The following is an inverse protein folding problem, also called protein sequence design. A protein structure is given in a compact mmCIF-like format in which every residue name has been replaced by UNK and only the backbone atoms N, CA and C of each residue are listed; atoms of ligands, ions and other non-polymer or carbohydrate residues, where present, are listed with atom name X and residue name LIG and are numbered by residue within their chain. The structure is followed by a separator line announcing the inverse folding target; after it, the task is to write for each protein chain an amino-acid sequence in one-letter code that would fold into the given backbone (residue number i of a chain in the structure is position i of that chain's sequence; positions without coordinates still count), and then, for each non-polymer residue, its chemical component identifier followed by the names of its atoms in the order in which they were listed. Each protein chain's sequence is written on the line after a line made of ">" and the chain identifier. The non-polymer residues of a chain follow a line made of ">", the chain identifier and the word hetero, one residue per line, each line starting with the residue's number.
data_IF_578106888733
#
_entry.id   IF_578106888733
#
_cell.length_a   1.000
_cell.length_b   1.000
_cell.length_c   1.000
_cell.angle_alpha   90.00
_cell.angle_beta   90.00
_cell.angle_gamma   90.00
#
_symmetry.space_group_name_H-M   'P 1'
#
loop_
_entity.id
_entity.type
_entity.pdbx_description
1 polymer ?
#
# COMPACT_ATOMS: atom_id res chain seq x y z
N UNK A 1 -6.54 -28.81 -12.46
CA UNK A 1 -8.07 -28.61 -12.65
C UNK A 1 -8.71 -27.84 -11.07
N UNK A 2 -9.53 -27.36 -10.83
CA UNK A 2 -10.17 -26.83 -10.00
C UNK A 2 -10.79 -28.11 -9.07
N UNK A 3 -10.34 -27.84 -7.66
CA UNK A 3 -11.47 -29.29 -6.74
C UNK A 3 -11.95 -28.52 -5.90
N UNK A 4 -13.06 -28.35 -5.82
CA UNK A 4 -13.60 -28.74 -4.30
C UNK A 4 -13.66 -29.90 -3.17
N UNK A 5 -13.00 -29.54 -2.02
CA UNK A 5 -12.81 -30.30 -1.35
C UNK A 5 -13.05 -30.47 0.13
N UNK A 6 -14.42 -30.80 0.68
CA UNK A 6 -15.07 -30.62 1.74
C UNK A 6 -15.36 -32.12 2.61
N UNK A 7 -15.01 -31.75 4.17
CA UNK A 7 -14.78 -33.34 4.96
C UNK A 7 -15.21 -32.74 5.93
N UNK A 8 -16.31 -33.86 6.17
CA UNK A 8 -17.36 -34.41 7.47
C UNK A 8 -16.16 -34.14 8.65
N UNK A 9 -16.78 -33.06 9.58
CA UNK A 9 -16.72 -32.92 11.14
C UNK A 9 -15.34 -33.35 12.14
N UNK A 10 -14.91 -34.70 11.83
CA UNK A 10 -14.14 -35.22 12.76
C UNK A 10 -12.96 -35.76 12.39
N UNK A 11 -11.77 -35.95 12.94
CA UNK A 11 -10.40 -36.27 12.76
C UNK A 11 -9.50 -35.29 11.96
N UNK A 12 -8.49 -35.68 12.39
CA UNK A 12 -7.10 -34.69 11.97
C UNK A 12 -7.08 -35.25 10.18
N UNK A 13 -6.93 -34.20 9.65
CA UNK A 13 -6.80 -34.44 8.02
C UNK A 13 -5.09 -33.53 7.74
N UNK A 14 -4.93 -34.27 6.40
CA UNK A 14 -3.68 -33.44 5.40
C UNK A 14 -4.26 -33.48 4.45
N UNK A 15 -4.75 -32.79 3.52
CA UNK A 15 -5.57 -32.44 2.43
C UNK A 15 -4.20 -31.26 1.72
N UNK A 16 -4.51 -31.56 0.29
CA UNK A 16 -3.51 -31.37 -0.78
C UNK A 16 -4.20 -30.66 -2.33
N UNK A 17 -4.73 -29.54 -2.24
CA UNK A 17 -5.57 -29.13 -3.32
C UNK A 17 -4.94 -29.46 -4.70
N UNK A 18 -3.67 -29.62 -5.25
CA UNK A 18 -2.87 -29.69 -6.22
C UNK A 18 -2.70 -28.59 -7.09
N UNK A 19 -3.15 -28.65 -8.64
CA UNK A 19 -2.32 -27.67 -9.51
C UNK A 19 -4.13 -27.02 -10.17
N UNK A 20 -3.94 -25.89 -9.71
CA UNK A 20 -5.73 -24.82 -9.95
C UNK A 20 -6.34 -24.36 -9.06
N UNK A 21 -7.07 -23.57 -9.21
CA UNK A 21 -7.80 -22.60 -7.72
C UNK A 21 -9.15 -23.91 -7.24
N UNK A 22 -8.53 -24.12 -5.99
CA UNK A 22 -9.25 -25.23 -5.35
C UNK A 22 -9.76 -24.22 -3.77
N UNK A 23 -10.97 -25.05 -3.52
CA UNK A 23 -11.78 -24.90 -2.38
C UNK A 23 -11.54 -25.84 -1.07
N UNK A 24 -10.95 -25.77 -0.01
CA UNK A 24 -10.93 -26.89 0.60
C UNK A 24 -11.04 -26.17 2.16
N UNK A 25 -12.02 -27.18 2.91
CA UNK A 25 -12.83 -26.86 4.18
C UNK A 25 -11.87 -28.06 4.96
N UNK A 26 -11.49 -27.77 6.21
CA UNK A 26 -11.08 -28.38 6.97
C UNK A 26 -12.18 -29.14 7.87
N UNK A 27 -11.96 -29.01 9.01
CA UNK A 27 -12.93 -29.78 9.93
C UNK A 27 -13.41 -29.15 11.45
N UNK A 28 -13.35 -29.88 12.70
CA UNK A 28 -13.42 -29.40 13.48
C UNK A 28 -12.39 -30.14 14.84
N UNK A 29 -11.23 -30.35 14.21
CA UNK A 29 -10.05 -31.35 14.63
C UNK A 29 -8.97 -30.32 13.66
N UNK A 30 -7.42 -30.30 14.31
CA UNK A 30 -6.67 -29.52 14.39
C UNK A 30 -5.84 -30.27 12.45
N UNK A 31 -6.09 -29.64 11.70
CA UNK A 31 -5.87 -30.00 10.48
C UNK A 31 -4.43 -29.38 9.01
N UNK A 32 -4.26 -30.38 8.33
CA UNK A 32 -3.28 -29.48 7.34
C UNK A 32 -3.91 -29.38 6.21
N UNK A 33 -4.16 -28.26 6.18
CA UNK A 33 -4.43 -27.71 4.28
C UNK A 33 -3.72 -27.38 3.21
N UNK A 34 -2.88 -27.67 2.21
CA UNK A 34 -2.40 -27.20 1.37
C UNK A 34 -3.14 -27.27 -0.03
N UNK A 35 -3.07 -25.80 -0.57
CA UNK A 35 -3.55 -25.36 -1.52
C UNK A 35 -3.02 -25.65 -2.81
N UNK A 36 -1.19 -25.65 -2.67
CA UNK A 36 -0.22 -26.24 -3.58
C UNK A 36 0.10 -25.42 -4.64
N UNK A 37 -1.32 -24.83 -5.49
CA UNK A 37 -0.43 -24.27 -6.79
C UNK A 37 -1.96 -23.95 -7.44
N UNK A 38 -2.12 -22.45 -7.30
CA UNK A 38 -2.91 -21.68 -8.15
C UNK A 38 -3.69 -20.20 -7.41
N UNK A 39 -5.05 -20.22 -6.95
CA UNK A 39 -5.26 -19.32 -6.44
C UNK A 39 -6.60 -19.65 -5.80
N UNK A 40 -5.88 -20.36 -4.55
CA UNK A 40 -6.64 -21.01 -3.28
C UNK A 40 -7.60 -20.50 -2.37
N UNK A 41 -8.77 -21.33 -1.59
CA UNK A 41 -9.49 -20.87 -0.92
C UNK A 41 -9.36 -21.97 0.18
N UNK A 42 -8.69 -21.83 1.47
CA UNK A 42 -8.77 -22.57 2.50
C UNK A 42 -9.52 -22.13 4.01
N UNK A 43 -10.05 -23.05 4.21
CA UNK A 43 -10.75 -22.87 5.99
C UNK A 43 -10.55 -24.00 6.60
N UNK A 44 -9.90 -23.80 7.83
CA UNK A 44 -9.63 -24.54 8.42
C UNK A 44 -10.58 -24.64 9.27
N UNK A 45 -11.68 -24.11 10.09
CA UNK A 45 -12.51 -23.46 10.82
C UNK A 45 -12.19 -23.76 12.68
N UNK A 46 -12.70 -25.24 13.47
CA UNK A 46 -12.10 -25.25 14.51
C UNK A 46 -10.90 -26.06 14.41
N UNK A 47 -9.87 -26.06 15.49
CA UNK A 47 -9.12 -26.78 15.82
C UNK A 47 -7.26 -26.16 15.97
N UNK A 48 -6.63 -26.59 16.06
CA UNK A 48 -4.71 -25.50 15.87
C UNK A 48 -4.96 -26.32 14.27
N UNK A 49 -4.82 -25.34 13.43
CA UNK A 49 -4.91 -25.68 11.79
C UNK A 49 -3.54 -25.10 11.54
N UNK A 50 -2.80 -26.23 10.31
CA UNK A 50 -2.02 -25.26 9.49
C UNK A 50 -2.77 -25.29 7.88
N UNK A 51 -2.22 -23.67 7.67
CA UNK A 51 -2.55 -23.45 6.02
C UNK A 51 -1.59 -23.02 5.39
N UNK A 52 -1.45 -23.33 4.56
CA UNK A 52 0.12 -23.25 3.60
C UNK A 52 -0.81 -23.19 2.01
N UNK A 53 -0.82 -21.94 1.63
CA UNK A 53 -1.67 -21.29 0.39
C UNK A 53 -0.69 -22.07 -1.14
N UNK A 54 0.26 -22.14 -0.75
CA UNK A 54 1.08 -22.15 -1.64
C UNK A 54 1.59 -21.13 -2.76
N UNK A 55 1.43 -21.68 -4.18
CA UNK A 55 2.24 -20.69 -5.00
C UNK A 55 1.00 -20.29 -5.42
N UNK A 56 0.79 -18.78 -5.17
CA UNK A 56 -0.69 -17.94 -5.97
C UNK A 56 -1.03 -16.88 -4.72
N UNK A 57 -2.27 -16.00 -5.15
CA UNK A 57 -2.56 -15.06 -4.28
C UNK A 57 -3.77 -16.03 -3.65
N UNK A 58 -3.77 -16.35 -2.40
CA UNK A 58 -4.31 -17.41 -1.29
C UNK A 58 -5.08 -16.65 -0.01
N UNK A 59 -6.58 -17.06 -0.48
CA UNK A 59 -7.12 -16.34 1.10
C UNK A 59 -6.68 -17.87 1.96
N UNK A 60 -7.01 -17.67 2.96
CA UNK A 60 -6.33 -18.59 4.40
C UNK A 60 -7.42 -17.99 5.45
N UNK A 61 -8.32 -18.44 6.10
CA UNK A 61 -8.96 -18.44 7.39
C UNK A 61 -8.96 -19.81 7.98
N UNK A 62 -8.00 -19.58 9.32
CA UNK A 62 -7.82 -20.70 10.33
C UNK A 62 -9.13 -21.00 11.29
N UNK A 63 -9.88 -19.93 11.20
CA UNK A 63 -10.75 -19.75 12.28
C UNK A 63 -11.06 -19.74 14.00
N UNK A 64 -11.29 -21.01 14.41
CA UNK A 64 -11.13 -20.73 16.08
C UNK A 64 -9.97 -21.80 16.28
N UNK A 65 -8.80 -21.32 16.93
CA UNK A 65 -7.57 -22.42 17.13
C UNK A 65 -6.94 -21.63 17.67
N UNK A 66 -5.39 -22.53 17.74
CA UNK A 66 -4.33 -21.62 17.55
C UNK A 66 -4.05 -21.94 15.99
N UNK A 67 -3.48 -21.14 15.05
CA UNK A 67 -3.31 -21.25 13.77
C UNK A 67 -2.03 -21.31 13.36
N UNK A 68 -1.67 -21.94 12.69
CA UNK A 68 -0.51 -21.67 11.45
C UNK A 68 -0.27 -21.19 10.09
N UNK A 69 -0.25 -20.36 9.70
CA UNK A 69 -0.37 -19.66 8.44
C UNK A 69 1.48 -19.76 7.76
N UNK A 70 1.53 -20.52 6.91
CA UNK A 70 2.87 -19.98 5.63
C UNK A 70 2.13 -18.60 4.42
N UNK A 71 2.49 -17.87 4.10
CA UNK A 71 3.05 -16.81 3.51
C UNK A 71 3.98 -16.47 2.87
N UNK A 72 3.86 -16.94 1.11
CA UNK A 72 4.36 -16.86 0.09
C UNK A 72 4.21 -15.80 -1.02
N UNK A 73 3.49 -15.46 -0.69
CA UNK A 73 2.65 -14.73 -2.13
C UNK A 73 2.68 -13.55 -1.30
N UNK A 74 2.98 -11.96 -2.08
CA UNK A 74 2.15 -10.51 -1.59
C UNK A 74 0.97 -10.30 -1.67
N UNK A 75 0.20 -11.23 -2.39
CA UNK A 75 -0.96 -11.19 -2.50
C UNK A 75 -1.98 -12.08 -1.34
N UNK A 76 -1.19 -13.15 -1.17
CA UNK A 76 -2.06 -13.61 0.43
C UNK A 76 -2.69 -13.24 1.21
N UNK A 77 -3.48 -13.55 1.70
CA UNK A 77 -5.00 -12.95 2.60
C UNK A 77 -4.98 -13.85 3.67
N UNK A 78 -4.67 -13.28 5.01
CA UNK A 78 -5.48 -14.27 6.17
C UNK A 78 -6.57 -13.61 6.63
N UNK A 79 -7.63 -14.46 7.26
CA UNK A 79 -8.39 -14.03 8.01
C UNK A 79 -7.96 -15.18 9.24
N UNK A 80 -9.11 -14.25 10.17
CA UNK A 80 -9.16 -15.51 11.46
C UNK A 80 -10.53 -15.16 12.75
N UNK A 81 -10.54 -15.83 13.64
CA UNK A 81 -11.85 -15.48 13.99
C UNK A 81 -11.07 -15.38 15.64
N UNK A 82 -10.64 -15.98 15.90
CA UNK A 82 -10.00 -16.43 17.42
C UNK A 82 -8.77 -17.14 17.58
N UNK A 83 -7.81 -17.03 18.52
CA UNK A 83 -6.48 -17.98 18.88
C UNK A 83 -5.43 -17.11 19.65
N UNK A 84 -4.43 -18.04 19.24
CA UNK A 84 -3.34 -17.37 19.50
C UNK A 84 -2.23 -17.52 18.15
N UNK A 85 -2.33 -16.81 17.09
CA UNK A 85 -1.77 -17.60 15.78
C UNK A 85 -0.44 -16.97 15.38
N UNK A 86 -0.05 -17.70 14.30
CA UNK A 86 1.08 -17.78 14.09
C UNK A 86 1.84 -17.88 12.11
N UNK A 87 1.96 -16.26 11.45
CA UNK A 87 2.56 -16.66 10.74
C UNK A 87 3.90 -17.10 10.39
N UNK A 88 3.88 -18.03 9.18
CA UNK A 88 5.49 -17.82 8.74
C UNK A 88 5.70 -17.03 6.98
N UNK A 89 5.98 -15.86 7.31
CA UNK A 89 6.55 -15.28 6.25
C UNK A 89 7.55 -15.30 5.15
N UNK A 90 7.58 -15.89 4.35
CA UNK A 90 8.59 -16.16 3.60
C UNK A 90 8.93 -15.35 1.88
N UNK A 91 8.02 -13.99 2.10
CA UNK A 91 7.93 -13.28 0.94
C UNK A 91 8.22 -11.82 1.81
N UNK A 92 8.78 -10.85 1.16
CA UNK A 92 8.83 -9.40 1.87
C UNK A 92 7.59 -8.31 1.76
N UNK A 93 7.23 -7.62 2.34
CA UNK A 93 6.44 -6.58 1.89
C UNK A 93 5.00 -7.14 1.91
N UNK A 94 4.52 -8.21 3.03
CA UNK A 94 3.35 -8.72 2.38
C UNK A 94 2.75 -7.90 3.76
N UNK A 95 1.40 -7.20 3.86
CA UNK A 95 0.46 -6.78 4.83
C UNK A 95 0.60 -8.10 5.69
N UNK A 96 0.72 -8.10 6.59
CA UNK A 96 0.09 -9.42 8.11
C UNK A 96 -0.79 -8.81 9.03
N UNK A 97 -1.79 -9.48 8.50
CA UNK A 97 -3.13 -8.77 9.89
C UNK A 97 -2.61 -8.67 11.41
N UNK A 98 -2.99 -7.52 11.77
CA UNK A 98 -2.36 -7.12 13.23
C UNK A 98 -3.29 -8.19 14.36
N UNK A 99 -3.90 -9.18 13.68
CA UNK A 99 -4.29 -10.20 14.70
C UNK A 99 -3.75 -11.42 14.70
N UNK A 100 -2.25 -11.43 13.87
CA UNK A 100 -1.67 -12.10 14.25
C UNK A 100 -1.02 -12.15 15.00
N UNK A 101 -0.66 -12.56 16.37
CA UNK A 101 0.15 -12.43 17.53
C UNK A 101 1.18 -12.57 17.37
N UNK A 102 1.81 -13.44 16.49
CA UNK A 102 3.27 -14.16 15.75
C UNK A 102 3.48 -14.32 14.85
N UNK A 103 4.39 -12.87 14.19
CA UNK A 103 4.95 -13.15 12.96
C UNK A 103 6.70 -13.84 12.91
N UNK A 104 6.84 -14.68 11.72
CA UNK A 104 8.18 -15.31 11.96
C UNK A 104 8.67 -14.51 10.34
N UNK A 105 9.56 -13.95 10.18
CA UNK A 105 10.02 -13.41 9.05
C UNK A 105 11.26 -14.99 8.57
N UNK A 106 10.89 -15.63 7.02
CA UNK A 106 11.87 -16.43 7.21
C UNK A 106 12.70 -16.25 5.60
N UNK A 107 13.74 -17.15 5.51
CA UNK A 107 14.29 -17.02 4.33
C UNK A 107 14.72 -15.33 3.61
N UNK A 108 15.00 -14.86 4.60
CA UNK A 108 15.57 -12.87 4.41
C UNK A 108 14.23 -12.15 4.23
N UNK A 109 12.99 -12.60 4.33
CA UNK A 109 12.07 -11.20 4.02
C UNK A 109 11.91 -10.80 4.85
N UNK A 110 11.57 -9.29 4.82
CA UNK A 110 11.14 -8.12 5.35
C UNK A 110 9.89 -7.62 5.57
N UNK A 111 9.52 -7.58 6.95
CA UNK A 111 8.11 -6.74 7.01
C UNK A 111 7.86 -5.40 5.91
N UNK A 112 6.49 -5.35 5.76
CA UNK A 112 5.95 -3.83 5.72
C UNK A 112 5.84 -2.73 5.86
N UNK A 113 7.14 -1.61 5.30
CA UNK A 113 7.28 -0.55 6.00
C UNK A 113 6.34 -0.21 6.84
N UNK A 114 6.22 0.47 8.22
CA UNK A 114 5.34 0.43 9.28
C UNK A 114 3.97 1.88 8.68
N UNK A 115 5.57 2.70 7.86
CA UNK A 115 4.49 4.20 7.44
C UNK A 115 3.76 3.69 6.29
N UNK A 116 3.72 2.67 5.45
CA UNK A 116 2.87 2.10 4.59
C UNK A 116 1.74 0.98 5.45
N UNK A 117 2.67 0.23 6.24
CA UNK A 117 1.49 -0.42 6.78
C UNK A 117 0.25 0.39 8.01
N UNK A 118 0.90 1.41 8.31
CA UNK A 118 0.20 2.13 9.05
C UNK A 118 -1.52 2.68 8.59
N UNK A 119 -1.59 2.44 6.78
CA UNK A 119 -2.67 3.47 6.35
C UNK A 119 -2.84 2.42 5.59
N UNK A 120 -3.21 0.73 5.62
CA UNK A 120 -3.54 -0.04 5.18
C UNK A 120 -4.66 -0.79 5.86
N UNK A 121 -5.92 -0.92 6.08
CA UNK A 121 -6.47 -1.69 7.06
C UNK A 121 -6.07 -3.87 6.99
N UNK A 122 -6.58 -3.75 8.13
CA UNK A 122 -5.90 -5.27 8.59
C UNK A 122 -7.20 -6.12 7.92
N UNK A 123 -8.05 -5.66 6.67
CA UNK A 123 -9.37 -6.76 6.35
C UNK A 123 -8.60 -7.84 5.54
N UNK A 124 -8.78 -8.60 5.69
CA UNK A 124 -8.23 -10.16 4.68
C UNK A 124 -9.95 -10.69 3.59
N UNK A 125 -10.80 -9.60 3.39
CA UNK A 125 -12.18 -9.59 3.37
C UNK A 125 -11.55 -9.61 1.28
N UNK A 126 -10.79 -8.94 1.51
CA UNK A 126 -10.36 -8.67 -0.39
C UNK A 126 -10.93 -7.23 -0.49
N UNK A 127 -10.57 -6.84 0.49
CA UNK A 127 -10.96 -4.79 0.17
C UNK A 127 -10.02 -4.33 -0.43
N UNK A 128 -8.80 -4.54 -1.20
CA UNK A 128 -8.44 -4.28 -2.48
C UNK A 128 -8.89 -3.96 -3.50
N UNK A 129 -8.61 -3.27 -4.18
CA UNK A 129 -9.07 -2.70 -5.41
C UNK A 129 -8.89 -3.56 -6.39
N UNK A 130 -7.47 -3.83 -6.27
CA UNK A 130 -6.51 -4.58 -7.17
C UNK A 130 -7.31 -5.71 -7.87
N UNK A 131 -7.79 -6.88 -7.20
CA UNK A 131 -8.35 -7.54 -7.01
C UNK A 131 -9.28 -7.32 -7.69
N UNK A 132 -10.17 -6.68 -7.48
CA UNK A 132 -11.61 -6.56 -8.08
C UNK A 132 -11.73 -5.61 -9.66
N UNK A 133 -9.91 -4.97 -9.97
CA UNK A 133 -9.91 -4.22 -11.21
C UNK A 133 -9.36 -5.07 -12.23
N UNK A 134 -8.70 -6.23 -11.70
CA UNK A 134 -8.12 -7.08 -12.83
C UNK A 134 -7.46 -6.70 -13.45
N UNK A 135 -7.26 -6.69 -15.07
CA UNK A 135 -6.23 -6.79 -16.09
C UNK A 135 -6.33 -5.40 -16.58
N UNK A 136 -7.86 -4.67 -16.16
CA UNK A 136 -8.15 -3.10 -16.62
C UNK A 136 -7.95 -1.98 -16.04
N UNK A 137 -7.57 -1.84 -15.23
CA UNK A 137 -7.07 -1.06 -14.26
C UNK A 137 -7.64 0.28 -14.24
N UNK A 138 -9.09 -0.43 -14.09
CA UNK A 138 -9.94 0.87 -14.29
C UNK A 138 -11.47 1.01 -12.90
N UNK A 139 -11.46 2.08 -12.43
CA UNK A 139 -12.21 2.52 -12.17
C UNK A 139 -13.40 3.66 -12.29
N UNK A 140 -14.93 3.17 -11.75
CA UNK A 140 -15.94 4.07 -12.85
C UNK A 140 -16.35 4.73 -11.91
N UNK A 141 -17.24 6.11 -11.90
CA UNK A 141 -17.30 6.77 -11.43
C UNK A 141 -18.70 7.65 -11.66
N UNK A 142 -19.84 7.71 -10.58
CA UNK A 142 -21.27 7.96 -11.16
C UNK A 142 -21.36 9.26 -10.35
N UNK A 143 -22.14 10.36 -10.08
CA UNK A 143 -22.42 11.14 -10.01
C UNK A 143 -24.32 11.22 -10.25
N UNK A 144 -25.29 10.22 -9.07
CA UNK A 144 -26.48 9.74 -9.22
C UNK A 144 -27.68 11.21 -9.10
N UNK A 145 -28.57 11.15 -10.01
CA UNK A 145 -29.59 11.91 -9.45
C UNK A 145 -30.55 11.45 -8.41
N UNK A 146 -30.56 9.86 -7.71
CA UNK A 146 -31.24 9.61 -6.78
C UNK A 146 -30.32 8.17 -6.48
N UNK A 147 -30.79 8.15 -5.11
CA UNK A 147 -29.96 7.24 -4.21
C UNK A 147 -29.99 6.02 -5.00
N UNK A 148 -28.66 5.27 -5.51
CA UNK A 148 -28.88 4.01 -5.90
C UNK A 148 -29.60 2.87 -5.18
N UNK A 149 -30.65 1.94 -5.98
CA UNK A 149 -31.44 1.05 -5.30
C UNK A 149 -30.95 0.49 -4.78
N UNK A 150 -29.50 -0.39 -4.93
CA UNK A 150 -29.04 -1.02 -4.11
C UNK A 150 -28.31 -0.70 -2.63
N UNK A 151 -28.06 0.60 -2.72
CA UNK A 151 -27.98 1.29 -1.10
C UNK A 151 -29.33 1.37 -0.52
N UNK A 152 -29.50 0.70 0.61
CA UNK A 152 -30.72 0.15 1.59
C UNK A 152 -30.60 0.98 2.88
N UNK A 153 -29.64 1.71 2.98
CA UNK A 153 -28.98 1.90 3.81
C UNK A 153 -29.88 3.63 4.52
N UNK A 154 -30.42 3.60 5.53
CA UNK A 154 -31.93 4.46 5.79
C UNK A 154 -30.67 6.06 5.85
N UNK A 155 -29.50 6.16 6.62
CA UNK A 155 -28.54 7.24 6.84
C UNK A 155 -28.15 7.89 5.44
N UNK A 156 -27.94 7.00 4.23
CA UNK A 156 -27.27 7.69 3.30
C UNK A 156 -28.85 8.43 2.14
N UNK A 157 -29.58 7.77 2.35
CA UNK A 157 -31.24 8.42 1.65
C UNK A 157 -31.57 9.84 2.51
N UNK A 158 -30.91 9.86 3.48
CA UNK A 158 -31.14 11.40 4.84
C UNK A 158 -30.95 12.48 4.16
N UNK A 159 -31.86 13.37 3.72
CA UNK A 159 -31.35 14.76 2.75
C UNK A 159 -30.62 14.24 1.86
N UNK A 160 -30.94 13.17 0.84
CA UNK A 160 -30.35 13.23 -0.13
C UNK A 160 -30.14 14.18 -1.35
N UNK A 161 -29.06 14.71 -1.77
CA UNK A 161 -29.28 15.74 -3.09
C UNK A 161 -28.29 15.14 -3.93
N UNK A 162 -27.86 15.61 -5.10
CA UNK A 162 -27.17 15.89 -6.36
C UNK A 162 -25.74 16.41 -6.33
N UNK A 163 -25.05 15.57 -6.52
CA UNK A 163 -23.67 17.05 -6.65
C UNK A 163 -24.04 18.21 -7.30
N UNK A 164 -23.26 19.35 -7.03
CA UNK A 164 -23.22 20.41 -8.01
C UNK A 164 -22.41 20.47 -9.59
N UNK A 165 -22.82 21.24 -10.13
CA UNK A 165 -21.61 21.45 -11.17
C UNK A 165 -20.63 21.90 -10.87
N UNK A 166 -19.86 22.30 -9.52
CA UNK A 166 -18.69 22.77 -9.15
C UNK A 166 -18.06 21.88 -7.99
N UNK A 167 -18.54 20.70 -7.55
CA UNK A 167 -18.60 19.47 -6.72
C UNK A 167 -17.81 18.72 -7.76
N UNK A 168 -18.71 18.47 -8.52
CA UNK A 168 -18.69 17.04 -10.10
C UNK A 168 -17.08 17.79 -10.71
N UNK A 169 -16.95 19.19 -11.01
CA UNK A 169 -15.82 19.75 -11.34
C UNK A 169 -14.50 19.40 -10.51
N UNK A 170 -14.33 19.86 -9.58
CA UNK A 170 -13.22 19.29 -8.06
C UNK A 170 -13.44 17.98 -8.45
N UNK A 171 -14.60 17.27 -8.02
CA UNK A 171 -13.99 15.45 -8.29
C UNK A 171 -13.26 15.06 -9.10
N UNK A 172 -14.09 15.15 -10.06
CA UNK A 172 -12.96 14.88 -11.65
C UNK A 172 -11.44 15.05 -11.73
N UNK A 173 -11.13 17.04 -11.07
CA UNK A 173 -9.55 17.30 -11.15
C UNK A 173 -9.29 16.29 -10.07
N UNK A 174 -9.83 15.87 -8.77
CA UNK A 174 -9.36 15.09 -8.08
C UNK A 174 -8.83 14.03 -8.20
N UNK A 175 -10.03 13.24 -9.45
CA UNK A 175 -9.42 12.07 -9.85
C UNK A 175 -8.75 11.79 -11.02
N UNK A 176 -8.18 12.82 -11.63
CA UNK A 176 -7.16 13.15 -12.95
C UNK A 176 -6.10 13.41 -12.11
N UNK A 177 -5.88 14.21 -11.23
CA UNK A 177 -4.78 13.80 -10.03
C UNK A 177 -4.19 12.55 -9.35
N UNK A 178 -5.09 12.12 -8.88
CA UNK A 178 -4.95 10.52 -9.10
C UNK A 178 -4.40 9.71 -9.38
N UNK A 179 -5.45 9.96 -10.55
CA UNK A 179 -4.61 8.82 -12.27
C UNK A 179 -3.04 9.41 -12.53
N UNK A 180 -2.59 10.47 -12.12
CA UNK A 180 -1.28 10.54 -12.98
C UNK A 180 -0.08 10.32 -11.18
N UNK A 181 -1.06 9.82 -10.48
CA UNK A 181 0.20 9.11 -9.34
C UNK A 181 0.25 8.21 -9.41
N UNK A 182 -1.08 7.20 -9.36
CA UNK A 182 -1.11 5.77 -9.07
C UNK A 182 -1.54 5.05 -10.53
N UNK A 183 -1.51 3.77 -10.51
CA UNK A 183 -1.64 3.11 -12.09
C UNK A 183 -3.25 2.95 -12.54
N UNK A 184 -3.93 3.94 -12.01
CA UNK A 184 -5.15 3.38 -12.62
C UNK A 184 -6.08 4.79 -13.27
N UNK A 185 -7.30 4.10 -14.16
CA UNK A 185 -7.87 5.27 -14.48
C UNK A 185 -9.67 5.46 -13.87
N UNK A 186 -9.39 6.43 -14.08
CA UNK A 186 -11.25 6.48 -13.63
C UNK A 186 -12.17 7.42 -14.94
N UNK A 187 -13.23 6.38 -15.21
CA UNK A 187 -13.82 6.51 -16.38
C UNK A 187 -15.08 6.64 -15.65
N UNK A 188 -16.07 7.86 -16.21
CA UNK A 188 -17.42 8.28 -15.73
C UNK A 188 -18.48 7.12 -16.38
N UNK A 189 -19.35 7.10 -15.91
CA UNK A 189 -20.53 5.85 -16.02
C UNK A 189 -22.01 6.55 -15.48
N UNK A 190 -22.81 6.30 -16.42
CA UNK A 190 -24.50 6.88 -15.55
C UNK A 190 -25.00 5.58 -15.03
N UNK A 191 -23.99 4.26 -15.08
CA UNK A 191 -25.11 3.26 -13.75
C UNK A 191 -24.16 3.19 -12.64
N UNK A 192 -24.30 3.27 -11.31
CA UNK A 192 -23.99 3.17 -9.70
C UNK A 192 -23.61 1.73 -10.17
N UNK A 193 -24.21 0.99 -10.46
CA UNK A 193 -24.04 -0.82 -10.37
C UNK A 193 -23.04 -1.32 -10.94
N UNK A 194 -21.65 -1.14 -10.57
CA UNK A 194 -20.38 -1.94 -10.50
C UNK A 194 -19.54 -2.24 -9.46
N UNK A 195 -19.59 -3.15 -8.93
CA UNK A 195 -18.26 -3.33 -7.73
C UNK A 195 -16.79 -2.48 -7.99
N UNK A 196 -16.11 -1.97 -9.03
CA UNK A 196 -15.23 -0.97 -8.97
C UNK A 196 -15.98 0.39 -9.43
N UNK A 197 -17.17 1.12 -9.01
CA UNK A 197 -17.74 2.07 -9.12
C UNK A 197 -18.16 3.08 -7.87
N UNK A 198 -17.08 4.30 -8.13
CA UNK A 198 -17.18 4.86 -6.80
C UNK A 198 -18.80 5.89 -7.46
N UNK A 199 -19.49 6.14 -6.53
CA UNK A 199 -20.86 7.13 -6.07
C UNK A 199 -20.50 7.85 -5.34
N UNK A 200 -20.59 9.15 -6.13
CA UNK A 200 -20.56 10.47 -4.78
C UNK A 200 -21.68 11.28 -5.16
N UNK A 201 -22.82 11.29 -4.11
CA UNK A 201 -23.01 12.04 -3.35
C UNK A 201 -23.67 12.96 -1.96
N UNK A 202 -24.22 14.02 -1.83
CA UNK A 202 -24.69 14.80 -0.63
C UNK A 202 -25.57 13.94 0.33
N UNK A 203 -25.65 14.05 1.59
CA UNK A 203 -26.93 13.67 2.66
C UNK A 203 -26.37 14.33 3.71
N UNK A 204 -27.53 14.44 4.64
CA UNK A 204 -27.50 15.28 5.75
C UNK A 204 -26.52 14.49 7.13
N UNK A 205 -25.32 14.46 7.77
CA UNK A 205 -24.57 14.21 8.03
C UNK A 205 -24.60 14.79 9.41
N UNK A 206 -24.91 14.06 10.93
CA UNK A 206 -24.94 15.00 12.09
C UNK A 206 -23.79 15.12 12.31
N UNK A 207 -22.70 14.34 12.04
CA UNK A 207 -21.43 14.39 12.74
C UNK A 207 -20.33 14.43 11.97
N UNK A 208 -20.27 13.73 10.45
CA UNK A 208 -19.22 14.02 9.88
C UNK A 208 -19.15 15.29 8.48
N UNK A 209 -18.14 15.86 7.86
CA UNK A 209 -18.24 16.16 6.98
C UNK A 209 -18.44 15.50 5.47
N UNK A 210 -17.77 13.93 5.66
CA UNK A 210 -17.69 13.24 4.76
C UNK A 210 -17.96 11.54 5.20
N UNK A 211 -18.09 10.67 4.40
CA UNK A 211 -18.15 9.55 4.48
C UNK A 211 -17.84 8.67 3.59
N UNK A 212 -16.94 7.74 3.50
CA UNK A 212 -16.82 7.09 2.49
C UNK A 212 -17.21 5.27 2.41
N UNK A 213 -17.13 4.54 2.14
CA UNK A 213 -17.07 2.99 2.42
C UNK A 213 -16.07 2.48 1.49
N UNK A 214 -15.31 1.48 2.34
CA UNK A 214 -14.40 0.70 1.63
C UNK A 214 -14.38 -0.23 0.60
N UNK A 215 -13.54 -0.03 -0.26
CA UNK A 215 -13.09 -1.34 -1.16
C UNK A 215 -13.85 -2.39 -0.81
N UNK A 216 -14.74 -3.29 -1.45
CA UNK A 216 -15.45 -4.58 -1.16
C UNK A 216 -16.31 -5.05 -2.13
N UNK A 217 -16.32 -6.47 -1.76
CA UNK A 217 -16.96 -7.08 -3.22
C UNK A 217 -18.58 -7.03 -3.12
N UNK A 218 -19.47 -5.35 -3.03
CA UNK A 218 -20.34 -5.49 -2.44
C UNK A 218 -20.37 -3.78 -3.23
N UNK A 219 -21.86 -3.76 -4.28
CA UNK A 219 -21.83 -2.68 -4.97
C UNK A 219 -21.89 -1.08 -4.53
N UNK A 220 -22.07 -1.52 -2.34
CA UNK A 220 -22.17 -0.35 -2.18
C UNK A 220 -20.56 -0.10 -1.75
N UNK A 221 -19.74 -0.77 -1.94
CA UNK A 221 -18.09 -0.42 -1.61
C UNK A 221 -17.48 0.86 -2.86
N UNK A 222 -16.96 1.64 -2.06
CA UNK A 222 -16.61 3.04 -2.26
C UNK A 222 -17.22 4.32 -2.64
N UNK A 223 -18.55 4.22 -2.06
CA UNK A 223 -19.67 4.89 -2.40
C UNK A 223 -19.51 5.96 -1.44
N UNK A 224 -19.38 7.32 -1.82
CA UNK A 224 -18.96 8.77 -0.67
C UNK A 224 -20.19 9.33 -0.74
N UNK A 225 -20.23 9.78 0.55
CA UNK A 225 -21.42 10.96 0.58
C UNK A 225 -20.66 12.06 1.49
N UNK A 226 -20.86 12.91 1.24
CA UNK A 226 -20.87 14.32 2.07
C UNK A 226 -22.21 15.22 2.54
N UNK A 227 -22.10 15.91 3.78
CA UNK A 227 -22.67 16.66 4.26
C UNK A 227 -22.90 17.65 3.44
N UNK A 228 -24.54 17.89 3.82
CA UNK A 228 -25.27 18.83 2.99
C UNK A 228 -24.69 20.64 3.35
N UNK A 229 -23.67 20.52 4.53
CA UNK A 229 -23.47 21.99 5.17
C UNK A 229 -22.77 23.07 3.77
N UNK A 230 -23.18 24.02 3.93
CA UNK A 230 -22.29 25.25 2.92
C UNK A 230 -20.70 25.15 2.78
N UNK A 231 -20.20 24.56 3.52
CA UNK A 231 -18.60 24.28 3.83
C UNK A 231 -18.43 23.29 2.38
N UNK A 232 -19.06 22.50 2.47
CA UNK A 232 -18.93 20.99 1.19
C UNK A 232 -19.28 21.59 0.14
N UNK A 233 -20.15 22.81 -0.31
CA UNK A 233 -20.50 22.65 -1.23
C UNK A 233 -19.76 23.26 -2.38
N UNK A 234 -18.54 23.40 -2.67
CA UNK A 234 -17.83 23.61 -3.59
C UNK A 234 -16.06 22.93 -3.71
N UNK A 235 -15.70 22.33 -2.49
CA UNK A 235 -14.34 21.63 -2.33
C UNK A 235 -13.40 22.35 -3.24
N UNK A 236 -13.31 23.86 -2.55
CA UNK A 236 -12.58 24.87 -3.11
C UNK A 236 -11.43 24.17 -2.12
N UNK A 237 -9.89 24.46 -2.86
CA UNK A 237 -8.73 24.93 -2.64
C UNK A 237 -8.45 25.86 -1.35
N UNK A 238 -7.37 25.15 -0.32
CA UNK A 238 -7.64 25.93 0.72
C UNK A 238 -8.12 25.81 2.04
N UNK A 239 -9.49 24.71 1.39
CA UNK A 239 -10.60 24.63 2.23
C UNK A 239 -10.40 23.12 3.23
N UNK A 240 -11.16 23.13 4.47
CA UNK A 240 -11.05 21.98 5.00
C UNK A 240 -11.98 21.14 3.98
N UNK A 241 -12.77 21.43 3.26
CA UNK A 241 -13.63 20.55 2.27
C UNK A 241 -12.81 20.32 1.00
N UNK A 242 -11.85 20.86 0.58
CA UNK A 242 -10.98 19.85 -0.12
C UNK A 242 -10.16 18.85 0.69
N UNK A 243 -10.09 18.83 2.16
CA UNK A 243 -9.23 17.70 2.67
C UNK A 243 -10.20 16.55 2.68
N UNK A 244 -11.56 17.20 3.13
CA UNK A 244 -12.66 15.58 2.89
C UNK A 244 -12.41 15.28 1.94
N UNK A 245 -12.98 15.91 0.36
CA UNK A 245 -12.57 15.12 -0.52
C UNK A 245 -11.93 14.18 -0.87
N UNK A 246 -10.67 14.76 -0.47
CA UNK A 246 -9.42 13.93 -0.81
C UNK A 246 -9.69 12.38 -0.18
N UNK A 247 -9.69 13.10 1.91
CA UNK A 247 -10.18 12.25 2.44
C UNK A 247 -10.80 10.77 2.35
N UNK A 248 -11.89 11.18 1.66
CA UNK A 248 -12.50 10.01 1.56
C UNK A 248 -12.78 9.41 0.25
N UNK A 249 -12.15 9.78 -0.63
CA UNK A 249 -11.62 9.67 -1.93
C UNK A 249 -10.18 8.34 -1.29
N UNK A 250 -9.43 8.66 -0.26
CA UNK A 250 -8.48 7.76 0.16
C UNK A 250 -9.25 6.66 0.91
N UNK A 251 -9.99 6.39 1.73
CA UNK A 251 -10.99 5.16 2.22
C UNK A 251 -11.51 4.38 0.83
N UNK A 252 -11.86 5.32 0.14
CA UNK A 252 -12.60 4.31 -0.73
C UNK A 252 -12.11 3.52 -1.90
N UNK A 253 -10.37 4.45 -1.83
CA UNK A 253 -9.24 3.97 -2.49
C UNK A 253 -8.67 2.52 -1.85
N UNK A 254 -9.07 2.32 -0.25
CA UNK A 254 -8.45 1.59 0.78
C UNK A 254 -7.68 1.47 1.91
N UNK A 255 -7.46 3.27 2.43
CA UNK A 255 -6.54 3.82 2.99
C UNK A 255 -7.46 3.96 4.09
N UNK A 256 -6.62 3.41 5.49
CA UNK A 256 -7.11 3.92 6.79
C UNK A 256 -6.60 4.88 6.98
N UNK A 257 -7.21 5.64 8.70
CA UNK A 257 -6.50 6.26 9.44
C UNK A 257 -5.66 5.96 10.08
N UNK A 258 -4.43 6.66 9.71
CA UNK A 258 -3.25 6.51 11.13
C UNK A 258 -3.01 6.00 12.45
N UNK A 259 -4.19 6.40 13.26
CA UNK A 259 -4.21 6.70 14.51
C UNK A 259 -5.25 5.93 15.23
N UNK A 260 -5.25 5.30 16.28
CA UNK A 260 -6.37 4.53 17.01
C UNK A 260 -6.99 5.16 17.48
N UNK A 261 -8.18 4.64 17.29
CA UNK A 261 -9.92 5.65 17.60
C UNK A 261 -10.38 5.60 19.23
N UNK A 262 -9.70 4.74 19.72
CA UNK A 262 -9.56 4.71 21.09
C UNK A 262 -8.44 6.11 21.65
N UNK A 263 -7.80 6.27 21.19
CA UNK A 263 -6.88 7.36 21.67
C UNK A 263 -7.65 8.96 21.04
N UNK A 264 -8.20 8.94 19.47
CA UNK A 264 -9.00 10.08 19.31
C UNK A 264 -10.23 10.27 19.85
N UNK A 265 -10.84 9.71 20.46
CA UNK A 265 -12.18 9.38 21.49
C UNK A 265 -12.86 9.21 20.53
N UNK A 266 -13.54 7.82 19.88
CA UNK A 266 -14.40 7.73 18.91
C UNK A 266 -14.54 6.04 18.49
N UNK A 267 -15.62 6.04 17.82
CA UNK A 267 -15.97 4.55 17.55
C UNK A 267 -15.65 3.66 16.80
N UNK A 268 -14.61 4.09 15.77
CA UNK A 268 -14.15 3.81 14.26
C UNK A 268 -12.88 2.47 14.68
N UNK A 269 -13.10 1.57 13.61
CA UNK A 269 -12.10 0.85 13.31
C UNK A 269 -10.69 0.87 12.58
N UNK A 270 -9.48 0.73 13.46
CA UNK A 270 -8.51 1.24 12.89
C UNK A 270 -7.33 0.07 13.38
N UNK A 271 -6.53 -0.13 12.50
CA UNK A 271 -5.26 -1.20 13.09
C UNK A 271 -3.96 -1.18 13.22
N UNK A 272 -3.17 -1.51 13.93
CA UNK A 272 -1.56 -1.44 14.17
C UNK A 272 -1.01 -1.63 13.41
N UNK A 273 -0.14 -1.17 12.38
CA UNK A 273 0.64 0.02 13.23
C UNK A 273 0.29 1.50 12.90
N UNK A 274 0.59 1.84 14.29
CA UNK A 274 -0.01 3.57 14.03
C UNK A 274 0.62 4.56 13.71
N UNK A 275 0.71 5.71 12.87
CA UNK A 275 1.52 6.87 12.96
C UNK A 275 1.66 7.67 14.44
N UNK A 276 2.87 7.71 14.64
CA UNK A 276 2.92 8.56 16.51
C UNK A 276 3.49 9.46 16.02
N UNK A 277 3.07 10.58 17.19
CA UNK A 277 4.07 12.83 16.95
C UNK A 277 3.70 12.84 15.73
N UNK A 278 4.67 13.61 15.26
CA UNK A 278 4.89 13.96 14.16
C UNK A 278 3.96 13.85 12.78
N UNK A 279 4.23 12.62 12.48
CA UNK A 279 3.79 12.00 11.24
C UNK A 279 2.31 11.88 11.34
N UNK A 280 2.08 11.09 12.54
CA UNK A 280 0.24 11.52 12.33
C UNK A 280 -0.26 13.04 12.37
N UNK A 281 -0.46 13.51 11.04
CA UNK A 281 -0.84 14.61 10.55
C UNK A 281 -1.28 14.87 9.55
N UNK A 282 -1.92 15.54 8.86
CA UNK A 282 -1.96 16.42 7.80
C UNK A 282 -1.04 16.10 7.01
N UNK A 283 -0.01 16.72 7.43
CA UNK A 283 1.21 17.16 6.29
C UNK A 283 1.90 15.95 5.50
N UNK A 284 1.14 14.67 6.21
CA UNK A 284 2.04 13.68 6.18
C UNK A 284 1.06 12.69 5.63
N UNK A 285 -0.18 12.70 6.09
CA UNK A 285 -1.02 12.00 5.54
C UNK A 285 -2.64 12.63 5.54
N UNK A 286 -3.26 12.51 4.23
CA UNK A 286 -4.38 13.27 4.75
C UNK A 286 -5.57 12.51 5.60
N UNK A 287 -5.23 10.56 5.98
CA UNK A 287 -6.12 10.56 6.06
C UNK A 287 -5.99 10.87 8.44
N UNK A 288 -4.77 11.42 8.44
CA UNK A 288 -5.07 11.96 10.24
C UNK A 288 -6.17 13.19 9.93
N UNK A 289 -6.16 13.78 11.48
CA UNK A 289 -7.26 14.35 12.02
C UNK A 289 -6.25 15.16 12.66
N UNK A 290 -5.00 15.02 12.44
CA UNK A 290 -3.88 15.92 13.25
C UNK A 290 -3.59 16.90 12.15
N UNK A 291 -4.65 18.77 12.44
CA UNK A 291 -4.14 19.42 11.75
C UNK A 291 -3.32 20.01 11.70
N UNK A 292 -2.10 20.10 10.79
CA UNK A 292 -1.11 20.98 10.70
C UNK A 292 -1.09 22.02 9.26
N UNK A 293 -2.04 22.02 8.86
CA UNK A 293 -2.27 22.53 7.60
C UNK A 293 -2.92 23.93 7.61
N UNK A 294 -2.64 25.16 7.20
CA UNK A 294 -3.14 26.08 6.63
C UNK A 294 -4.09 25.84 5.43
N UNK A 295 -3.97 25.16 4.72
CA UNK A 295 -4.34 25.30 3.22
C UNK A 295 -4.06 24.01 2.89
N UNK A 296 -5.64 23.47 2.22
CA UNK A 296 -5.17 21.99 1.92
C UNK A 296 -5.94 21.98 0.25
N UNK A 297 -5.78 21.09 -0.43
CA UNK A 297 -5.58 20.92 -1.49
C UNK A 297 -5.63 19.50 -2.32
N UNK A 298 -6.62 19.38 -3.51
CA UNK A 298 -7.03 17.78 -3.76
C UNK A 298 -6.10 17.16 -4.17
N UNK A 299 -5.12 16.84 -3.18
CA UNK A 299 -3.51 15.87 -3.72
C UNK A 299 -3.21 14.99 -2.28
N UNK A 300 -2.98 13.93 -2.32
CA UNK A 300 -2.40 13.20 -1.56
C UNK A 300 -1.12 13.47 -1.10
N UNK A 301 -1.16 13.23 0.02
CA UNK A 301 0.24 13.54 1.54
C UNK A 301 1.49 12.55 0.59
N UNK A 302 2.80 12.46 1.32
CA UNK A 302 3.75 11.72 0.95
C UNK A 302 3.32 10.53 1.11
N UNK A 303 2.86 10.29 2.62
CA UNK A 303 2.65 8.42 3.34
C UNK A 303 1.25 8.19 2.10
N UNK A 304 0.47 8.85 2.18
CA UNK A 304 -0.75 8.45 0.90
C UNK A 304 -0.29 8.04 -0.46
N UNK A 305 0.42 8.71 -0.81
CA UNK A 305 1.11 8.59 -2.25
C UNK A 305 1.61 7.00 -2.19
N UNK A 306 2.76 6.58 -0.75
CA UNK A 306 3.28 5.76 -1.00
C UNK A 306 2.52 4.82 -0.52
N UNK A 307 1.59 4.68 0.31
CA UNK A 307 0.68 3.43 0.47
C UNK A 307 -0.23 2.98 -0.30
N UNK A 308 -0.85 4.00 -1.29
CA UNK A 308 -1.63 3.95 -2.33
C UNK A 308 -0.85 3.27 -3.70
N UNK A 309 1.23 3.52 -3.76
CA UNK A 309 1.34 3.03 -4.99
C UNK A 309 1.88 1.52 -4.38
N UNK A 310 2.20 1.38 -2.89
CA UNK A 310 1.92 -0.21 -2.47
C UNK A 310 1.06 -0.85 -3.22
N UNK A 311 -0.78 -0.62 -3.05
CA UNK A 311 -1.80 -1.51 -3.32
C UNK A 311 -1.84 -1.51 -5.30
N UNK A 312 -1.45 0.33 -5.66
CA UNK A 312 -1.94 0.35 -7.70
C UNK A 312 -0.48 0.47 -8.40
N UNK A 313 0.61 0.16 -7.79
CA UNK A 313 1.77 0.64 -8.72
C UNK A 313 1.84 2.70 -8.04
N UNK A 314 2.75 2.96 -9.29
CA UNK A 314 2.92 4.28 -9.55
C UNK A 314 2.28 4.48 -10.89
N UNK A 315 1.86 5.89 -11.53
CA UNK A 315 1.29 5.74 -12.70
C UNK A 315 2.44 5.76 -14.07
N UNK A 316 2.35 4.65 -14.83
CA UNK A 316 2.94 4.67 -15.41
C UNK A 316 3.55 5.53 -16.58
N UNK A 317 2.48 6.52 -16.64
CA UNK A 317 2.64 7.58 -17.70
C UNK A 317 2.86 8.86 -17.13
N UNK A 318 3.26 9.14 -15.73
CA UNK A 318 3.64 10.55 -15.39
C UNK A 318 4.99 10.05 -14.45
N UNK A 319 6.28 11.06 -15.14
CA UNK A 319 7.45 10.56 -14.88
C UNK A 319 8.48 9.64 -15.58
N UNK A 320 7.64 9.78 -16.97
CA UNK A 320 8.17 8.46 -18.02
C UNK A 320 8.99 8.73 -18.58
N UNK A 321 10.63 9.75 -17.83
CA UNK A 321 11.37 10.43 -18.74
C UNK A 321 12.80 9.58 -17.91
N UNK A 322 13.69 9.94 -18.39
CA UNK A 322 15.42 9.40 -17.68
C UNK A 322 15.18 10.91 -16.62
N UNK A 323 14.86 10.85 -15.30
CA UNK A 323 14.82 11.43 -14.48
C UNK A 323 15.46 11.51 -13.36
N UNK A 324 15.90 12.47 -12.69
CA UNK A 324 17.51 12.81 -11.73
C UNK A 324 16.48 13.18 -9.97
N UNK A 325 16.53 12.16 -9.08
CA UNK A 325 16.44 12.56 -8.22
C UNK A 325 17.29 13.21 -6.97
N UNK A 326 17.26 14.59 -7.22
CA UNK A 326 18.58 14.44 -5.97
C UNK A 326 18.19 15.00 -4.59
N UNK A 327 18.50 14.15 -3.72
CA UNK A 327 18.78 13.96 -2.35
C UNK A 327 18.62 15.07 -1.46
N UNK A 328 17.48 15.50 -0.85
CA UNK A 328 17.62 16.43 0.22
C UNK A 328 17.92 15.56 1.61
N UNK A 329 19.10 16.80 2.04
CA UNK A 329 19.52 16.29 3.40
C UNK A 329 18.85 16.92 4.49
N UNK A 330 18.11 18.06 4.34
CA UNK A 330 17.00 18.80 5.23
C UNK A 330 15.41 18.66 5.24
N UNK A 331 15.13 18.14 4.23
CA UNK A 331 13.78 17.04 4.59
C UNK A 331 13.60 15.64 3.71
N UNK A 332 12.87 14.93 4.35
CA UNK A 332 12.19 13.35 3.67
C UNK A 332 12.03 13.24 2.27
N UNK A 333 13.23 12.34 2.03
CA UNK A 333 13.03 11.79 0.10
C UNK A 333 11.88 11.07 -0.06
N UNK A 334 11.03 10.91 -0.62
CA UNK A 334 9.87 10.00 -0.83
C UNK A 334 10.27 10.03 -2.14
N UNK A 335 10.95 9.17 -2.69
CA UNK A 335 11.21 9.07 -4.23
C UNK A 335 10.11 7.77 -5.08
N UNK A 336 9.37 8.41 -6.18
CA UNK A 336 8.93 7.30 -7.02
C UNK A 336 8.76 7.85 -8.67
N UNK A 337 8.71 6.34 -9.22
CA UNK A 337 8.86 7.05 -10.94
C UNK A 337 7.87 5.65 -11.42
N UNK A 338 7.25 6.42 -12.59
CA UNK A 338 6.65 5.72 -13.53
C UNK A 338 7.02 4.97 -14.73
N UNK A 339 8.37 5.52 -15.02
CA UNK A 339 9.26 4.59 -16.09
C UNK A 339 9.92 5.65 -16.61
N UNK A 340 11.43 4.88 -17.12
CA UNK A 340 12.59 5.40 -17.84
C UNK A 340 13.91 4.70 -17.45
N UNK A 341 14.78 5.64 -17.38
CA UNK A 341 16.13 5.22 -16.67
C UNK A 341 16.98 6.35 -15.86
N UNK A 342 16.55 6.00 -14.60
CA UNK A 342 16.72 6.97 -13.51
C UNK A 342 17.64 6.95 -13.03
N UNK A 343 17.93 7.85 -11.74
CA UNK A 343 18.92 8.54 -11.08
C UNK A 343 18.25 9.16 -9.92
N UNK A 344 19.09 8.46 -9.07
CA UNK A 344 19.20 9.04 -7.83
C UNK A 344 20.58 9.89 -7.31
N UNK A 345 20.82 11.03 -7.32
CA UNK A 345 21.58 11.73 -7.14
C UNK A 345 21.92 12.25 -5.69
N UNK A 346 23.06 12.40 -5.10
CA UNK A 346 23.48 12.39 -3.57
C UNK A 346 24.73 13.37 -4.18
N UNK A 347 25.20 13.89 -4.85
CA UNK A 347 26.10 14.99 -4.83
C UNK A 347 26.51 15.94 -4.40
N UNK A 348 24.92 16.77 -4.22
CA UNK A 348 24.29 17.45 -3.02
C UNK A 348 24.67 17.78 -1.23
N UNK A 349 24.82 16.36 -1.03
CA UNK A 349 24.47 16.11 -0.11
C UNK A 349 25.72 16.53 0.96
N UNK A 350 26.03 16.49 2.48
CA UNK A 350 26.90 17.28 3.17
C UNK A 350 27.44 16.48 3.56
N UNK A 351 27.21 14.61 3.66
CA UNK A 351 27.18 13.87 4.81
C UNK A 351 27.00 12.55 3.88
N UNK A 352 28.23 11.23 4.40
CA UNK A 352 27.87 10.18 3.77
C UNK A 352 26.58 9.45 3.61
N UNK A 353 25.79 8.42 3.31
CA UNK A 353 24.93 8.34 3.09
C UNK A 353 24.50 6.70 2.69
N UNK A 354 24.16 6.13 3.54
CA UNK A 354 23.31 4.91 3.12
C UNK A 354 21.92 5.04 2.41
N UNK A 355 21.91 4.24 0.66
CA UNK A 355 20.62 4.59 -0.15
C UNK A 355 20.56 2.91 -0.60
N UNK A 356 18.95 2.59 -0.84
CA UNK A 356 18.87 1.26 -1.62
C UNK A 356 17.70 2.42 -2.45
N UNK A 357 17.68 1.59 -3.70
CA UNK A 357 16.95 1.82 -5.11
C UNK A 357 16.39 0.89 -4.87
N UNK A 358 15.98 -0.32 -4.31
CA UNK A 358 14.71 -1.33 -3.74
C UNK A 358 13.64 -0.94 -3.44
N UNK A 359 12.56 -0.18 -3.79
CA UNK A 359 11.03 -0.02 -3.34
C UNK A 359 11.11 -0.46 -1.68
N UNK A 360 10.91 0.09 -0.83
CA UNK A 360 10.48 -0.39 0.41
C UNK A 360 11.49 -0.05 1.74
N UNK A 361 12.85 -0.41 0.71
CA UNK A 361 13.78 0.09 1.76
C UNK A 361 13.88 1.34 2.51
N UNK A 362 14.28 1.78 3.80
CA UNK A 362 14.77 2.89 4.28
C UNK A 362 16.47 3.10 4.32
N UNK A 363 16.75 4.31 3.66
CA UNK A 363 17.76 4.76 3.46
C UNK A 363 17.86 6.10 4.31
N UNK A 364 19.27 6.60 4.67
CA UNK A 364 19.21 8.28 5.05
C UNK A 364 20.71 8.67 4.60
N UNK A 365 20.40 10.01 5.30
CA UNK A 365 21.94 11.22 5.10
C UNK A 365 22.94 10.48 6.07
N UNK A 366 23.51 10.65 6.31
CA UNK A 366 23.77 10.65 7.49
C UNK A 366 24.51 9.60 8.35
N UNK A 367 24.79 9.45 9.62
CA UNK A 367 25.52 7.81 9.99
C UNK A 367 24.47 7.09 10.61
N UNK A 368 23.60 7.29 11.08
CA UNK A 368 22.32 6.94 11.33
C UNK A 368 20.62 6.88 10.86
N UNK A 369 20.07 6.17 10.49
CA UNK A 369 18.81 6.07 10.67
C UNK A 369 17.84 7.09 11.80
N UNK A 370 16.81 7.78 11.39
CA UNK A 370 15.95 8.40 12.06
C UNK A 370 14.89 7.64 12.83
N UNK A 371 14.30 8.14 13.57
CA UNK A 371 13.17 7.35 14.55
C UNK A 371 12.09 7.28 13.34
N UNK A 372 12.06 8.21 12.77
CA UNK A 372 10.65 8.60 11.49
C UNK A 372 11.25 8.45 10.34
N UNK A 373 10.73 7.90 9.50
CA UNK A 373 11.16 8.12 8.14
C UNK A 373 10.76 9.89 7.29
N UNK A 374 9.78 10.51 8.33
CA UNK A 374 9.41 12.15 7.85
C UNK A 374 10.50 12.62 8.18
N UNK A 375 11.59 12.56 8.97
CA UNK A 375 12.67 13.22 9.15
C UNK A 375 13.58 13.15 8.46
N UNK A 376 14.35 14.52 8.54
CA UNK A 376 15.54 15.62 7.36
C UNK A 376 16.22 13.95 7.33
N UNK A 377 16.59 14.32 5.81
CA UNK A 377 17.41 13.53 5.52
C UNK A 377 17.41 11.83 5.01
N UNK A 378 16.13 11.17 5.38
CA UNK A 378 15.52 10.25 5.34
C UNK A 378 15.33 9.87 4.06
N UNK A 379 15.36 8.41 3.41
CA UNK A 379 14.73 8.11 1.68
C UNK A 379 14.71 7.02 2.15
N UNK A 380 13.34 6.82 0.87
CA UNK A 380 13.01 5.74 0.84
C UNK A 380 12.06 6.11 -1.02
N UNK A 381 12.42 4.76 -2.00
CA UNK A 381 11.66 4.51 -3.12
C UNK A 381 10.13 4.15 -2.98
N UNK A 382 9.45 4.51 -3.16
CA UNK A 382 8.13 4.17 -2.72
C UNK A 382 7.98 3.26 -4.02
N UNK A 383 6.79 1.94 -3.86
CA UNK A 383 7.22 0.67 -4.03
C UNK A 383 5.94 0.44 -5.99
N UNK A 384 6.35 0.09 -6.49
CA UNK A 384 6.53 -0.22 -8.26
C UNK A 384 7.00 0.54 -8.93
N UNK A 385 8.14 1.67 -7.94
CA UNK A 385 9.25 2.34 -8.77
C UNK A 385 10.18 1.35 -9.78
N UNK A 386 10.94 1.51 -10.29
CA UNK A 386 12.23 0.88 -11.00
C UNK A 386 12.89 2.19 -11.16
N UNK A 387 14.23 1.97 -10.05
CA UNK A 387 15.35 3.45 -10.34
C UNK A 387 16.39 2.61 -10.39
N UNK A 388 17.32 2.99 -11.94
CA UNK A 388 18.29 2.24 -12.46
C UNK A 388 19.79 2.50 -11.93
N UNK A 389 19.61 3.93 -11.51
CA UNK A 389 21.04 4.86 -11.56
C UNK A 389 21.31 5.45 -10.15
N UNK A 390 22.63 4.79 -9.52
CA UNK A 390 22.69 5.91 -8.23
C UNK A 390 23.88 6.61 -8.29
N UNK A 391 23.87 7.43 -7.90
CA UNK A 391 25.13 8.48 -7.94
C UNK A 391 25.55 8.89 -6.59
N UNK A 392 26.41 8.67 -5.98
CA UNK A 392 26.79 8.79 -4.69
C UNK A 392 27.58 10.20 -4.65
N UNK A 393 28.45 10.44 -2.88
CA UNK A 393 28.32 11.89 -2.71
C UNK A 393 29.77 12.32 -2.74
N UNK A 394 30.43 13.39 -1.82
CA UNK A 394 31.85 13.14 -2.19
C UNK A 394 32.50 12.39 -0.20
N UNK A 395 31.39 11.97 -0.17
CA UNK A 395 31.75 11.07 1.35
C UNK A 395 31.66 9.75 1.57
N UNK A 396 32.12 8.72 2.27
CA UNK A 396 31.74 7.64 2.01
C UNK A 396 30.34 7.23 2.29
N UNK A 397 30.13 6.40 1.28
CA UNK A 397 28.48 5.92 1.15
C UNK A 397 28.28 4.40 0.96
N UNK A 398 27.12 4.32 1.55
CA UNK A 398 26.44 2.60 0.95
C UNK A 398 25.46 3.01 0.60
N UNK A 399 25.88 2.21 -1.01
CA UNK A 399 24.86 2.08 -1.82
C UNK A 399 24.48 0.88 -2.27
N UNK A 400 22.77 1.25 -2.31
CA UNK A 400 22.30 -0.50 -2.90
C UNK A 400 21.24 -0.43 -4.10
N UNK A 401 21.56 -1.74 -5.13
CA UNK A 401 20.94 -1.67 -6.30
C UNK A 401 19.60 -2.44 -5.73
N UNK A 402 19.58 -3.23 -7.15
CA UNK A 402 18.29 -3.87 -6.94
C UNK A 402 18.30 -4.63 -8.04
N UNK A 403 16.99 -5.46 -8.84
CA UNK A 403 17.44 -6.71 -9.18
C UNK A 403 17.36 -6.20 -10.64
N UNK A 404 17.53 -5.40 -10.93
CA UNK A 404 17.63 -4.68 -12.62
C UNK A 404 18.94 -4.33 -12.92
N UNK A 405 19.74 -4.50 -14.11
CA UNK A 405 20.69 -3.73 -14.50
C UNK A 405 21.25 -2.62 -14.08
N UNK A 406 21.94 -2.48 -12.76
CA UNK A 406 22.19 -1.33 -12.26
C UNK A 406 23.72 -0.44 -12.74
N UNK A 407 23.36 1.51 -12.62
CA UNK A 407 24.52 1.79 -12.60
C UNK A 407 24.91 2.83 -12.03
N UNK A 408 25.75 2.15 -10.70
CA UNK A 408 25.90 2.97 -9.47
C UNK A 408 27.80 3.32 -9.32
N UNK A 409 28.00 5.08 -9.27
CA UNK A 409 28.79 6.05 -8.97
C UNK A 409 28.76 5.71 -7.86
N UNK A 410 30.04 5.45 -7.01
CA UNK A 410 30.11 5.69 -5.61
C UNK A 410 30.80 7.32 -5.38
N UNK A 411 31.68 8.19 -5.82
CA UNK A 411 32.32 9.72 -5.75
C UNK A 411 33.17 9.66 -5.43
N UNK A 412 33.48 10.71 -4.09
CA UNK A 412 34.66 10.37 -3.42
C UNK A 412 34.28 10.20 -1.98
N UNK A 413 35.07 9.55 -1.88
CA UNK A 413 35.10 8.94 -0.57
C UNK A 413 35.83 7.22 -0.03
N UNK A 414 35.49 6.26 0.78
CA UNK A 414 35.53 5.04 0.99
C UNK A 414 33.89 4.42 0.66
N UNK A 415 33.87 3.46 -0.61
CA UNK A 415 32.40 3.51 -0.45
C UNK A 415 32.45 2.00 -0.51
N UNK A 416 30.97 1.43 -0.53
CA UNK A 416 30.57 0.29 -0.49
C UNK A 416 29.27 0.01 -1.51
N UNK A 417 29.79 -0.57 -2.67
CA UNK A 417 28.95 -0.46 -3.41
C UNK A 417 28.05 -2.28 -3.54
N UNK A 418 26.50 -2.35 -3.96
CA UNK A 418 26.26 -3.62 -3.70
C UNK A 418 25.38 -3.31 -4.71
N UNK A 419 25.77 -3.85 -6.18
CA UNK A 419 24.45 -4.37 -7.31
C UNK A 419 23.43 -5.20 -6.66
N UNK A 420 23.23 -5.78 -5.97
CA UNK A 420 22.34 -7.36 -5.99
C UNK A 420 22.32 -7.95 -6.90
N UNK A 421 20.99 -7.59 -7.73
CA UNK A 421 21.10 -8.67 -8.98
C UNK A 421 20.58 -7.66 -10.45
N UNK A 422 20.91 -8.50 -11.29
CA UNK A 422 21.33 -7.44 -12.61
C UNK A 422 22.15 -7.80 -13.47
N UNK A 423 23.07 -6.97 -14.15
CA UNK A 423 24.28 -7.14 -15.32
C UNK A 423 24.45 -5.71 -14.64
N UNK A 424 25.16 -5.70 -13.73
CA UNK A 424 25.76 -4.13 -12.86
C UNK A 424 27.10 -3.73 -13.43
N UNK A 425 27.23 -1.80 -13.48
CA UNK A 425 28.32 -1.42 -13.52
C UNK A 425 28.50 -0.47 -12.18
N UNK A 426 29.46 -1.46 -11.60
CA UNK A 426 29.96 -0.32 -10.75
C UNK A 426 31.13 0.77 -10.75
N UNK A 427 31.61 1.54 -10.04
CA UNK A 427 32.44 2.50 -10.06
C UNK A 427 32.53 3.38 -8.67
N UNK A 428 33.65 2.69 -8.12
CA UNK A 428 34.16 3.23 -7.32
C UNK A 428 34.17 4.63 -6.65
N UNK A 429 35.26 5.30 -7.74
CA UNK A 429 36.00 6.38 -7.71
C UNK A 429 37.19 6.80 -7.30
N UNK A 430 37.75 7.88 -6.81
CA UNK A 430 38.69 8.21 -5.73
C UNK A 430 38.41 7.63 -4.48
N UNK A 431 39.14 6.49 -3.73
CA UNK A 431 38.98 6.23 -2.53
C UNK A 431 39.62 4.86 -2.30
N UNK A 432 39.46 4.38 -0.88
CA UNK A 432 39.58 2.65 -0.79
C UNK A 432 38.23 2.02 -1.01
N UNK A 433 38.05 1.57 -1.62
CA UNK A 433 36.21 1.42 -2.20
C UNK A 433 35.95 -0.84 -2.37
N UNK A 434 34.65 -0.70 -1.57
CA UNK A 434 34.94 -2.15 -1.50
C UNK A 434 33.27 -2.29 -2.52
N UNK A 435 33.73 -3.46 -4.03
CA UNK A 435 32.34 -2.98 -5.07
C UNK A 435 31.56 -4.78 -4.55
N UNK A 436 30.68 -4.94 -4.53
CA UNK A 436 29.95 -6.48 -5.04
C UNK A 436 28.94 -5.89 -5.93
N UNK A 437 29.45 -7.52 -6.92
CA UNK A 437 28.17 -7.21 -7.94
C UNK A 437 26.83 -7.97 -7.55
N UNK A 438 26.75 -9.13 -6.67
CA UNK A 438 26.18 -9.59 -6.26
C UNK A 438 25.90 -10.96 -7.76
N UNK A 439 24.25 -10.87 -8.07
CA UNK A 439 24.16 -11.96 -8.68
C UNK A 439 24.16 -11.41 -10.70
N UNK A 440 24.53 -11.92 -11.17
CA UNK A 440 24.68 -11.34 -12.78
C UNK A 440 25.72 -11.60 -13.32
N UNK A 441 26.33 -10.83 -14.16
CA UNK A 441 27.29 -10.26 -15.03
C UNK A 441 27.72 -9.38 -14.74
N UNK A 442 28.89 -8.60 -13.99
CA UNK A 442 28.81 -7.45 -13.24
C UNK A 442 30.19 -6.66 -13.80
N UNK A 443 30.27 -5.38 -13.93
CA UNK A 443 31.71 -5.14 -14.54
C UNK A 443 32.00 -3.84 -13.68
N UNK A 444 32.84 -4.00 -12.57
CA UNK A 444 33.40 -3.19 -11.26
C UNK A 444 34.67 -2.55 -12.26
N UNK A 445 35.01 -0.50 -11.46
CA UNK A 445 35.61 -0.67 -12.37
C UNK A 445 36.39 0.56 -11.14
N UNK A 446 37.61 0.30 -10.76
CA UNK A 446 38.26 1.29 -9.47
C UNK A 446 39.04 2.35 -10.21
N UNK A 447 39.17 3.48 -9.47
CA UNK A 447 40.28 4.14 -10.39
C UNK A 447 41.86 4.67 -9.25
#
# INVERSE_FOLDING_TARGET
>A
GSAYIFYPATGIKKIHGGNGNDFIVGGSSSDELFGDAGIDTLYGRNGNDILDGGEGADYMDGGSGNDIYYVSDIYDLIDDTSGNDTAYVSTSFVKIPSFIEKVIYTNGAIALPYWVDALLPNEASGNYFDTLLGSSNTFYYNFPIALPSYDTNASHGYGFKTFSSVQIARTEAALNYIASVIDVQFKKTISANGLNTFVFANNNQSSSAGSANYPSASMIGSDIYFDTSAINSKFADGSYAALTLIHEIGHALGLEHPFSYAQAGGGGLSDPPYLTGAEDSTAWTVMSYEDTSAQYYLNFSPLDTAALQYIYGPSKTARAGNDIYKVSSTAPNFIWDGAGTDTIDLSGVNQGATVFITPGYWGFVGSQKAATITSSGQITVNFGSIIENLTGSSFADKLYGNDTDNYIVGGLGNDWLDGWGGNDLLIGGPGDDELNGGVGIDTAQFE
#
